data_IF_107278559201
#
_entry.id   IF_107278559201
#
_cell.length_a   1.000
_cell.length_b   1.000
_cell.length_c   1.000
_cell.angle_alpha   90.00
_cell.angle_beta   90.00
_cell.angle_gamma   90.00
#
_symmetry.space_group_name_H-M   'P 1'
#
loop_
_entity.id
_entity.type
_entity.pdbx_description
1 polymer ?
#
# COMPACT_ATOMS: atom_id res chain seq x y z
N UNK A 1 -14.30 33.62 2.38
CA UNK A 1 -13.43 32.81 3.52
C UNK A 1 -12.49 31.79 2.49
N UNK A 2 -11.09 32.15 3.23
CA UNK A 2 -10.24 31.37 2.70
C UNK A 2 -10.16 30.14 2.82
N UNK A 3 -10.63 29.02 1.89
CA UNK A 3 -10.36 27.65 2.21
C UNK A 3 -8.84 27.40 2.40
N UNK A 4 -8.61 26.82 3.71
CA UNK A 4 -7.29 26.60 4.17
C UNK A 4 -7.01 24.94 3.66
N UNK A 5 -5.62 25.15 2.64
CA UNK A 5 -5.70 24.22 1.76
C UNK A 5 -4.36 23.62 2.48
N UNK A 6 -3.98 22.22 2.15
CA UNK A 6 -2.70 21.33 2.38
C UNK A 6 -0.90 22.15 2.28
N UNK A 7 -1.82 22.88 0.69
CA UNK A 7 -0.09 24.04 0.45
C UNK A 7 0.08 25.05 1.22
N UNK A 8 -0.51 25.52 2.44
CA UNK A 8 -0.24 26.14 3.09
C UNK A 8 0.78 25.48 4.64
N UNK A 9 0.28 24.52 4.78
CA UNK A 9 1.27 23.56 5.80
C UNK A 9 2.59 23.28 4.93
N UNK A 10 2.61 23.52 3.87
CA UNK A 10 4.15 22.91 2.69
C UNK A 10 4.90 24.25 2.67
N UNK A 11 3.93 25.50 2.89
CA UNK A 11 4.40 26.57 3.01
C UNK A 11 5.59 27.09 4.17
N UNK A 12 4.40 26.25 5.48
CA UNK A 12 5.08 26.80 6.08
C UNK A 12 6.38 26.06 6.83
N UNK A 13 6.23 24.47 6.08
CA UNK A 13 7.20 23.29 5.94
C UNK A 13 8.48 23.82 5.44
N UNK A 14 8.34 24.44 4.44
CA UNK A 14 9.45 25.48 3.53
C UNK A 14 10.24 26.60 4.66
N UNK A 15 8.95 27.38 5.71
CA UNK A 15 9.89 28.30 7.06
C UNK A 15 10.75 27.84 7.51
N UNK A 16 10.23 26.67 8.27
CA UNK A 16 11.15 25.37 9.58
C UNK A 16 12.14 24.97 8.53
N UNK A 17 11.87 24.45 7.58
CA UNK A 17 13.42 23.61 6.88
C UNK A 17 14.28 24.57 6.70
N UNK A 18 13.57 25.70 6.25
CA UNK A 18 15.37 26.94 6.18
C UNK A 18 15.60 26.81 7.56
N UNK A 19 15.25 27.30 8.22
CA UNK A 19 15.45 27.60 9.75
C UNK A 19 16.27 26.21 10.22
N UNK A 20 15.76 25.11 10.24
CA UNK A 20 16.93 23.90 10.70
C UNK A 20 18.00 23.04 10.19
N UNK A 21 18.35 24.17 8.72
CA UNK A 21 19.62 24.22 8.08
C UNK A 21 20.44 25.67 8.49
N UNK A 22 19.59 26.59 8.44
CA UNK A 22 20.76 27.82 8.34
C UNK A 22 21.26 27.90 9.95
N UNK A 23 20.42 27.33 10.80
CA UNK A 23 21.04 26.87 12.47
C UNK A 23 20.18 28.42 13.34
N UNK A 24 20.12 28.31 14.76
CA UNK A 24 19.67 29.46 15.26
C UNK A 24 20.07 30.61 15.17
N UNK A 25 18.95 31.35 15.66
CA UNK A 25 19.54 33.30 15.67
C UNK A 25 20.10 33.39 16.86
N UNK A 26 20.87 34.90 17.33
CA UNK A 26 21.37 34.59 18.43
C UNK A 26 20.64 35.53 19.35
N UNK A 27 19.91 36.46 17.94
CA UNK A 27 18.46 37.49 18.59
C UNK A 27 17.26 37.36 17.86
N UNK A 28 16.04 38.01 18.61
CA UNK A 28 14.62 37.32 18.24
C UNK A 28 14.98 38.68 17.07
N UNK A 29 15.25 39.74 16.89
CA UNK A 29 14.86 40.64 15.85
C UNK A 29 16.40 40.70 14.78
N UNK A 30 17.20 39.78 14.70
CA UNK A 30 18.03 38.96 13.46
C UNK A 30 17.25 38.16 13.04
N UNK A 31 16.04 37.28 13.71
CA UNK A 31 15.01 35.91 13.47
C UNK A 31 13.89 37.08 12.32
N UNK A 32 13.60 38.07 13.17
CA UNK A 32 12.12 38.56 12.20
C UNK A 32 13.21 39.11 11.35
N UNK A 33 14.17 39.92 11.33
CA UNK A 33 14.37 40.44 9.42
C UNK A 33 14.66 39.43 8.37
N UNK A 34 15.61 37.83 8.95
CA UNK A 34 16.05 37.32 7.89
C UNK A 34 14.62 36.47 7.27
N UNK A 35 13.66 36.27 8.66
CA UNK A 35 12.08 35.65 8.22
C UNK A 35 12.02 36.48 7.39
N UNK A 36 11.77 37.90 7.11
CA UNK A 36 10.92 38.77 6.48
C UNK A 36 10.93 38.68 5.34
N UNK A 37 12.47 38.54 5.06
CA UNK A 37 13.17 38.55 3.64
C UNK A 37 13.37 37.21 2.97
N UNK A 38 13.03 35.87 3.57
CA UNK A 38 12.89 34.85 3.28
C UNK A 38 11.76 35.00 2.25
N UNK A 39 10.76 35.48 3.22
CA UNK A 39 9.09 35.53 3.24
C UNK A 39 8.77 36.76 1.70
N UNK A 40 9.52 37.39 1.57
CA UNK A 40 9.77 38.53 0.55
C UNK A 40 10.11 38.59 -0.62
N UNK A 41 11.33 37.81 -0.90
CA UNK A 41 12.20 36.78 -2.17
C UNK A 41 11.32 35.56 -2.26
N UNK A 42 10.99 35.02 -1.72
CA UNK A 42 10.77 33.38 -1.78
C UNK A 42 11.97 32.76 -1.54
N UNK A 43 13.01 32.83 -1.49
CA UNK A 43 14.07 32.14 -2.00
C UNK A 43 14.97 32.54 -0.46
N UNK A 44 16.10 31.39 -0.11
CA UNK A 44 17.13 31.49 0.86
C UNK A 44 18.37 32.64 0.12
N UNK A 45 19.15 33.34 0.79
CA UNK A 45 20.24 34.37 0.38
C UNK A 45 21.23 33.18 -0.47
N UNK A 46 22.56 34.34 -0.89
CA UNK A 46 23.03 33.63 -1.70
C UNK A 46 24.26 32.41 -0.91
N UNK A 47 24.43 33.09 0.24
CA UNK A 47 25.36 32.16 0.99
C UNK A 47 24.76 30.82 1.18
N UNK A 48 23.59 30.73 1.99
CA UNK A 48 23.03 29.63 1.93
C UNK A 48 22.57 28.81 0.79
N UNK A 49 22.72 28.93 -0.25
CA UNK A 49 22.46 28.23 -1.88
C UNK A 49 23.65 27.84 -1.81
N UNK A 50 25.05 28.79 -1.87
CA UNK A 50 26.27 28.32 -2.11
C UNK A 50 26.71 27.04 -1.02
N UNK A 51 25.99 27.08 -0.05
CA UNK A 51 26.49 25.62 1.18
C UNK A 51 25.41 24.88 0.86
N UNK A 52 24.43 24.98 0.90
CA UNK A 52 22.74 24.08 0.22
C UNK A 52 22.41 24.28 -0.77
N UNK A 53 22.65 24.12 -1.87
CA UNK A 53 22.31 24.38 -3.10
C UNK A 53 21.00 23.20 -3.73
N UNK A 54 21.04 21.88 -3.14
CA UNK A 54 19.65 20.91 -3.20
C UNK A 54 18.66 21.80 -1.85
N UNK A 55 18.89 21.79 -1.17
CA UNK A 55 18.08 22.49 -0.18
C UNK A 55 17.01 23.48 -0.25
N UNK A 56 18.33 24.71 -1.11
CA UNK A 56 17.81 25.91 -1.50
C UNK A 56 16.35 25.73 -2.52
N UNK A 57 16.95 24.54 -3.46
CA UNK A 57 15.92 24.32 -4.61
C UNK A 57 14.72 23.71 -4.24
N UNK A 58 14.51 23.00 -2.54
CA UNK A 58 13.82 22.74 -1.93
C UNK A 58 13.07 23.54 -1.53
N UNK A 59 13.71 24.86 -0.92
CA UNK A 59 12.82 25.83 0.34
C UNK A 59 12.22 26.68 -0.74
N UNK A 60 12.74 27.06 -2.48
CA UNK A 60 12.00 27.46 -2.85
C UNK A 60 10.95 26.94 -3.58
N UNK A 61 10.76 26.05 -3.76
CA UNK A 61 9.27 25.37 -4.03
C UNK A 61 8.72 25.35 -3.59
N UNK A 62 8.75 25.36 -2.42
CA UNK A 62 8.50 25.10 -1.20
C UNK A 62 7.75 26.78 -0.12
N UNK A 63 8.31 27.71 -1.03
CA UNK A 63 8.07 29.29 -0.68
C UNK A 63 7.37 29.34 -1.64
N UNK A 64 7.24 28.91 -3.12
CA UNK A 64 6.22 29.58 -3.82
C UNK A 64 5.18 30.70 -3.73
N UNK A 65 5.29 31.60 -4.13
CA UNK A 65 3.85 32.39 -3.93
C UNK A 65 2.54 32.02 -4.24
N UNK A 66 2.73 31.62 -5.13
CA UNK A 66 1.34 31.03 -5.87
C UNK A 66 1.53 29.42 -5.32
N UNK A 67 0.11 28.96 -4.49
CA UNK A 67 -0.12 27.89 -3.91
C UNK A 67 -0.71 26.61 -4.92
N UNK A 68 -0.79 27.09 -6.21
CA UNK A 68 -0.85 25.86 -7.17
C UNK A 68 -0.06 25.43 -7.66
N UNK A 69 1.43 25.88 -7.75
CA UNK A 69 2.26 25.81 -8.13
C UNK A 69 2.80 25.17 -7.21
N UNK A 70 2.83 25.03 -6.14
CA UNK A 70 3.60 25.20 -4.47
C UNK A 70 3.41 23.19 -4.86
N UNK A 71 3.94 22.14 -4.59
CA UNK A 71 3.52 20.43 -4.89
C UNK A 71 3.13 20.28 -3.50
N UNK A 72 2.61 19.31 -3.60
CA UNK A 72 1.53 18.28 -2.72
C UNK A 72 2.71 18.20 -1.65
N UNK A 73 2.29 17.32 -0.43
CA UNK A 73 3.24 16.79 0.34
C UNK A 73 3.33 15.75 -0.20
N UNK A 74 2.75 14.60 -0.81
CA UNK A 74 2.95 13.43 -1.21
C UNK A 74 3.72 14.11 -2.31
N UNK A 75 3.48 14.53 -3.67
CA UNK A 75 4.08 14.86 -4.77
C UNK A 75 5.95 15.33 -4.04
N UNK A 76 5.89 15.58 -2.70
CA UNK A 76 7.47 15.76 -2.77
C UNK A 76 7.79 14.51 -1.91
N UNK A 77 7.44 14.09 -1.25
CA UNK A 77 7.74 12.32 -0.93
C UNK A 77 8.57 11.90 -2.25
N UNK A 78 7.64 11.75 -3.33
CA UNK A 78 8.02 10.89 -4.73
C UNK A 78 9.11 11.91 -5.54
N UNK A 79 9.51 13.24 -5.08
CA UNK A 79 10.55 13.75 -5.81
C UNK A 79 11.68 13.69 -5.77
N UNK A 80 12.68 13.98 -6.29
CA UNK A 80 14.00 13.99 -6.61
C UNK A 80 15.15 14.51 -5.03
N UNK A 81 14.27 15.81 -4.11
CA UNK A 81 15.07 16.46 -3.95
C UNK A 81 14.98 16.18 -2.50
N UNK A 82 14.47 15.13 -1.95
CA UNK A 82 14.93 14.51 -0.22
C UNK A 82 15.81 12.79 -0.93
N UNK A 83 16.67 12.97 0.48
CA UNK A 83 17.23 11.34 0.08
C UNK A 83 16.47 10.42 0.21
N UNK A 84 17.13 9.40 -0.41
CA UNK A 84 16.07 8.14 -0.34
C UNK A 84 15.62 8.00 0.73
N UNK A 85 14.63 7.10 1.29
CA UNK A 85 14.06 6.35 2.41
C UNK A 85 15.40 5.36 2.41
N UNK A 86 15.46 5.48 4.14
CA UNK A 86 16.40 4.33 4.35
C UNK A 86 15.64 2.69 4.01
N UNK A 87 14.39 2.62 4.10
CA UNK A 87 13.74 1.51 3.80
C UNK A 87 13.84 1.00 2.39
N UNK A 88 14.33 2.15 1.32
CA UNK A 88 14.45 1.96 -0.08
C UNK A 88 15.54 1.23 0.10
N UNK A 89 16.27 1.97 0.59
CA UNK A 89 18.04 1.50 0.78
C UNK A 89 18.35 0.38 0.75
N UNK A 90 17.79 -0.70 2.06
CA UNK A 90 17.86 -1.31 2.35
C UNK A 90 16.87 -2.67 1.54
N UNK A 91 15.71 -2.22 0.87
CA UNK A 91 15.16 -3.23 -0.37
C UNK A 91 15.82 -2.72 -1.48
N UNK A 92 16.54 -2.06 -1.79
CA UNK A 92 17.70 -2.18 -3.12
C UNK A 92 19.03 -3.06 -2.82
N UNK A 93 19.03 -2.92 -1.53
CA UNK A 93 20.19 -3.47 -0.79
C UNK A 93 19.60 -5.40 -1.45
N UNK A 94 18.86 -5.71 -0.50
CA UNK A 94 18.14 -7.03 -0.79
C UNK A 94 17.76 -7.46 -2.42
N UNK A 95 17.54 -6.77 -3.22
CA UNK A 95 17.18 -6.64 -4.92
C UNK A 95 18.21 -6.82 -5.26
N UNK A 96 19.37 -6.48 -5.22
CA UNK A 96 20.83 -6.23 -5.19
C UNK A 96 21.52 -7.47 -5.10
N UNK A 97 20.97 -8.04 -4.08
CA UNK A 97 21.39 -9.44 -3.58
C UNK A 97 20.64 -10.34 -4.04
N UNK A 98 19.93 -10.17 -4.26
CA UNK A 98 18.93 -11.81 -5.33
C UNK A 98 19.13 -11.20 -6.34
N UNK A 99 19.37 -10.54 -6.98
CA UNK A 99 19.91 -10.40 -8.42
C UNK A 99 21.32 -11.09 -8.84
N UNK A 100 22.25 -11.14 -7.66
CA UNK A 100 23.43 -12.25 -7.62
C UNK A 100 23.09 -13.52 -8.01
N UNK A 101 23.66 -13.89 -9.32
CA UNK A 101 23.20 -15.58 -9.30
C UNK A 101 24.06 -16.20 -8.22
N UNK A 102 23.94 -17.09 -7.57
CA UNK A 102 24.89 -17.82 -6.40
C UNK A 102 24.66 -17.57 -5.28
N UNK A 103 24.05 -16.22 -4.93
CA UNK A 103 23.57 -16.03 -3.47
C UNK A 103 22.86 -16.35 -2.96
N UNK A 104 23.26 -16.93 -1.41
CA UNK A 104 22.58 -17.31 -0.40
C UNK A 104 21.13 -17.05 -0.24
N UNK A 105 21.49 -16.05 -0.17
CA UNK A 105 19.66 -15.30 -0.03
C UNK A 105 18.70 -14.83 -1.19
N UNK A 106 19.27 -15.33 -2.49
CA UNK A 106 18.73 -15.75 -3.40
C UNK A 106 18.09 -16.90 -3.69
N UNK A 107 19.00 -17.85 -3.17
CA UNK A 107 18.72 -19.61 -2.97
C UNK A 107 17.57 -19.21 -1.93
N UNK A 108 17.49 -19.15 -0.35
CA UNK A 108 16.98 -18.96 0.41
C UNK A 108 15.38 -18.44 0.23
N UNK A 109 15.47 -17.17 -0.74
CA UNK A 109 14.36 -16.39 -1.47
C UNK A 109 13.67 -18.11 -2.32
N UNK A 110 14.23 -18.04 -3.04
CA UNK A 110 13.42 -19.10 -4.53
C UNK A 110 13.01 -20.44 -3.70
N UNK A 111 13.55 -20.87 -2.55
CA UNK A 111 13.52 -22.11 -1.79
C UNK A 111 12.36 -21.39 -1.19
N UNK A 112 11.76 -19.95 -0.72
CA UNK A 112 10.67 -20.22 0.06
C UNK A 112 9.51 -19.94 -0.61
N UNK A 113 9.89 -19.26 -1.50
CA UNK A 113 8.71 -18.65 -2.93
C UNK A 113 8.29 -19.39 -4.06
N UNK A 114 9.37 -20.72 -4.32
CA UNK A 114 8.84 -21.82 -5.10
C UNK A 114 8.61 -22.91 -4.07
N UNK A 115 8.52 -22.67 -2.50
CA UNK A 115 8.16 -23.91 -1.92
C UNK A 115 6.98 -24.68 -2.49
N UNK A 116 6.42 -26.02 -2.63
CA UNK A 116 5.32 -26.77 -2.83
C UNK A 116 4.83 -26.24 -1.74
N UNK A 117 3.40 -25.35 -2.17
CA UNK A 117 2.13 -25.34 -1.42
C UNK A 117 1.29 -26.84 -2.05
N UNK A 118 2.14 -27.36 -2.74
CA UNK A 118 1.16 -28.84 -3.46
C UNK A 118 1.59 -29.86 -2.75
N UNK A 119 1.95 -29.63 -1.25
CA UNK A 119 1.96 -31.15 -0.46
C UNK A 119 0.25 -31.46 -0.36
N UNK A 120 -0.67 -31.02 -0.92
CA UNK A 120 -2.02 -31.45 -0.94
C UNK A 120 -1.95 -32.82 -1.83
N UNK A 121 -1.19 -33.92 -1.62
CA UNK A 121 -1.72 -34.95 -1.99
C UNK A 121 -2.47 -35.46 -1.17
N UNK A 122 -3.12 -35.31 -0.14
CA UNK A 122 -4.24 -35.22 1.04
C UNK A 122 -5.47 -34.72 0.10
N UNK A 123 -5.43 -33.61 -0.65
CA UNK A 123 -6.68 -32.61 -1.26
C UNK A 123 -6.95 -33.72 -2.29
N UNK A 124 -6.02 -33.74 -3.27
CA UNK A 124 -6.42 -34.97 -4.94
C UNK A 124 -6.77 -36.43 -4.15
N UNK A 125 -6.42 -36.65 -3.04
CA UNK A 125 -7.45 -38.13 -2.62
C UNK A 125 -8.76 -37.57 -1.55
N UNK A 126 -9.11 -36.32 -1.29
CA UNK A 126 -10.29 -35.91 -0.53
C UNK A 126 -11.03 -36.03 -1.75
N UNK A 127 -10.92 -35.52 -2.89
CA UNK A 127 -11.64 -35.13 -4.23
C UNK A 127 -11.89 -36.28 -5.17
N UNK A 128 -10.91 -37.24 -4.94
CA UNK A 128 -11.31 -38.54 -5.66
C UNK A 128 -11.93 -39.72 -4.88
N UNK A 129 -11.91 -39.66 -2.88
CA UNK A 129 -12.75 -39.88 -2.26
C UNK A 129 -13.87 -39.77 -2.12
N UNK A 130 -14.46 -38.28 -2.38
CA UNK A 130 -15.62 -37.59 -2.61
C UNK A 130 -16.40 -37.99 -3.67
N UNK A 131 -15.80 -38.43 -4.74
CA UNK A 131 -16.05 -38.63 -5.92
C UNK A 131 -16.62 -40.16 -6.34
N UNK A 132 -15.59 -40.84 -5.49
CA UNK A 132 -15.93 -42.24 -5.34
C UNK A 132 -17.01 -42.55 -4.28
N UNK A 133 -17.29 -41.90 -2.99
CA UNK A 133 -18.58 -41.76 -1.98
C UNK A 133 -19.91 -41.47 -3.09
N UNK A 134 -19.95 -40.40 -3.69
CA UNK A 134 -21.08 -39.94 -4.68
C UNK A 134 -21.12 -41.24 -6.25
N UNK A 135 -20.41 -42.04 -6.29
CA UNK A 135 -20.73 -42.95 -7.08
C UNK A 135 -21.20 -44.46 -6.76
N UNK A 136 -20.81 -44.65 -5.25
CA UNK A 136 -21.54 -45.84 -4.96
C UNK A 136 -22.90 -45.65 -4.18
N UNK A 137 -23.58 -43.95 -4.13
CA UNK A 137 -24.36 -43.89 -3.65
C UNK A 137 -26.08 -44.36 -5.18
N UNK A 138 -25.41 -44.55 -5.99
CA UNK A 138 -26.35 -44.69 -7.21
C UNK A 138 -26.71 -45.84 -8.27
N UNK A 139 -26.82 -47.26 -6.90
CA UNK A 139 -26.81 -48.30 -7.32
C UNK A 139 -28.56 -48.92 -6.69
N UNK A 140 -28.84 -47.99 -5.70
CA UNK A 140 -30.53 -48.16 -5.54
C UNK A 140 -31.57 -48.27 -5.78
N UNK A 141 -31.73 -48.32 -7.72
CA UNK A 141 -32.82 -48.04 -8.25
C UNK A 141 -32.86 -49.64 -8.96
N UNK A 142 -33.90 -50.60 -8.40
CA UNK A 142 -34.59 -51.30 -8.68
C UNK A 142 -34.84 -52.40 -7.72
N UNK A 143 -35.77 -52.92 -7.44
CA UNK A 143 -36.55 -54.31 -7.14
C UNK A 143 -38.22 -54.06 -7.30
N UNK A 144 -38.70 -54.87 -8.23
CA UNK A 144 -39.37 -54.66 -9.10
C UNK A 144 -40.63 -55.51 -8.51
N UNK A 145 -42.47 -54.80 -9.14
CA UNK A 145 -43.45 -55.58 -9.09
C UNK A 145 -44.40 -55.14 -8.37
N UNK A 146 -45.73 -55.17 -8.54
CA UNK A 146 -46.56 -55.17 -10.54
C UNK A 146 -47.77 -55.52 -10.01
N UNK A 147 -48.90 -54.93 -10.95
CA UNK A 147 -49.80 -54.99 -11.01
C UNK A 147 -50.78 -53.79 -10.15
N UNK A 148 -51.68 -53.42 -11.49
CA UNK A 148 -53.43 -53.16 -11.77
C UNK A 148 -54.32 -52.07 -11.42
N UNK A 149 -54.64 -51.43 -12.22
CA UNK A 149 -55.59 -50.06 -12.62
C UNK A 149 -56.68 -51.12 -12.24
N UNK A 150 -58.16 -50.59 -11.07
CA UNK A 150 -59.44 -50.12 -11.68
C UNK A 150 -60.26 -49.33 -10.41
N UNK A 151 -60.52 -48.22 -10.84
CA UNK A 151 -61.57 -47.37 -9.89
C UNK A 151 -62.63 -47.76 -9.75
N UNK A 152 -64.16 -47.06 -9.11
CA UNK A 152 -63.68 -46.20 -8.16
C UNK A 152 -64.72 -46.34 -6.70
N UNK A 153 -65.23 -44.95 -5.73
CA UNK A 153 -65.91 -44.81 -5.20
C UNK A 153 -66.20 -45.24 -3.85
N UNK A 154 -66.00 -43.70 -2.87
CA UNK A 154 -66.76 -43.34 -2.41
C UNK A 154 -66.50 -43.23 -0.36
N UNK A 155 -66.80 -42.23 0.12
CA UNK A 155 -67.32 -42.06 1.49
C UNK A 155 -66.80 -42.29 2.81
N UNK A 156 -66.07 -41.29 3.80
CA UNK A 156 -66.28 -41.84 5.02
C UNK A 156 -64.99 -40.89 6.16
N UNK A 157 -65.63 -39.36 6.08
CA UNK A 157 -64.50 -38.68 7.47
C UNK A 157 -65.26 -39.54 8.40
N UNK A 158 -65.08 -39.02 10.25
CA UNK A 158 -63.57 -39.21 10.69
C UNK A 158 -63.83 -39.19 11.90
N UNK A 159 -62.67 -39.64 12.65
CA UNK A 159 -62.47 -39.14 13.97
C UNK A 159 -60.83 -39.69 14.38
N UNK A 160 -60.61 -38.70 15.11
CA UNK A 160 -60.22 -38.14 16.86
C UNK A 160 -59.74 -39.61 17.27
N UNK A 161 -58.58 -39.90 18.14
CA UNK A 161 -58.10 -38.68 19.47
C UNK A 161 -56.24 -38.71 19.14
#
# INVERSE_FOLDING_TARGET
>A
QKAYSSKVDVYALGIIAWEMWRGPCLTQVERVTKLTELRETGAPDSAFQRIYPKQSQLIKLLLERDPATRPAGLELLDGNLLPPRVEDEYTRSIMRQLSVPGSRLRGQALEVLFRDETSNQEDLLNVVAVQMAMLSSSSDTNRFNIASNNLPLSRGRPRRT
#
